data_IF_544615972858
#
_entry.id   IF_544615972858
#
_cell.length_a   1.000
_cell.length_b   1.000
_cell.length_c   1.000
_cell.angle_alpha   90.00
_cell.angle_beta   90.00
_cell.angle_gamma   90.00
#
_symmetry.space_group_name_H-M   'P 1'
#
loop_
_entity.id
_entity.type
_entity.pdbx_description
1 polymer ?
#
# COMPACT_ATOMS: atom_id res chain seq x y z
N UNK A 1 0.96 3.37 -1.09
CA UNK A 1 1.76 2.34 -2.03
C UNK A 1 3.41 3.07 -1.75
N UNK A 2 4.72 2.63 -1.53
CA UNK A 2 5.63 2.96 -1.71
C UNK A 2 7.24 2.25 -2.37
N UNK A 3 7.90 2.49 -2.12
CA UNK A 3 9.28 1.93 -2.56
C UNK A 3 10.36 2.02 -1.86
N UNK A 4 11.65 1.44 -1.52
CA UNK A 4 12.83 1.64 -1.00
C UNK A 4 13.89 0.91 -1.49
N UNK A 5 15.29 1.60 -1.23
CA UNK A 5 15.74 0.29 -1.73
C UNK A 5 16.26 -0.60 -0.81
N UNK A 6 16.18 -0.61 0.48
CA UNK A 6 16.36 -0.79 1.86
C UNK A 6 14.76 -1.75 2.07
N UNK A 7 14.58 -3.37 3.00
CA UNK A 7 13.69 -3.24 3.00
C UNK A 7 12.66 -2.92 4.39
N UNK A 8 13.52 -2.29 5.13
CA UNK A 8 12.70 -1.32 6.25
C UNK A 8 13.90 0.23 6.20
N UNK A 9 13.91 0.04 4.81
CA UNK A 9 14.60 1.65 4.82
C UNK A 9 13.47 2.87 4.40
N UNK A 10 12.15 3.02 5.51
CA UNK A 10 11.40 3.37 5.16
C UNK A 10 10.05 3.45 4.33
N UNK A 11 9.85 2.33 4.00
CA UNK A 11 8.79 1.92 3.55
C UNK A 11 7.60 2.38 3.86
N UNK A 12 7.23 1.41 5.21
CA UNK A 12 6.68 1.98 6.09
C UNK A 12 6.35 3.07 6.53
N UNK A 13 6.98 3.83 6.87
CA UNK A 13 7.06 5.26 7.38
C UNK A 13 6.70 6.59 6.61
N UNK A 14 7.05 6.08 5.41
CA UNK A 14 6.63 7.22 4.01
C UNK A 14 5.06 7.08 3.68
N UNK A 15 4.12 5.87 3.96
CA UNK A 15 3.14 5.82 3.86
C UNK A 15 2.26 6.27 4.95
N UNK A 16 2.90 5.87 6.01
CA UNK A 16 1.92 6.57 7.28
C UNK A 16 1.93 8.31 7.33
N UNK A 17 3.21 8.80 6.60
CA UNK A 17 3.67 10.56 6.54
C UNK A 17 2.14 11.00 5.48
N UNK A 18 2.38 10.30 4.85
CA UNK A 18 1.04 10.30 3.35
C UNK A 18 -0.34 10.32 3.99
N UNK A 19 -0.40 9.26 5.10
CA UNK A 19 -1.83 9.27 5.36
C UNK A 19 -2.10 10.17 6.51
N UNK A 20 -0.74 10.74 7.03
CA UNK A 20 -1.45 11.66 8.10
C UNK A 20 -1.48 13.40 7.42
N UNK A 21 -0.85 13.26 6.24
CA UNK A 21 -1.52 14.75 5.10
C UNK A 21 -3.09 14.92 5.15
N UNK A 22 -2.97 13.35 4.46
CA UNK A 22 -4.61 12.59 4.25
C UNK A 22 -5.83 13.52 4.78
N UNK A 23 -5.18 12.82 6.67
CA UNK A 23 -6.12 13.01 7.69
C UNK A 23 -6.40 14.68 7.94
N UNK A 24 -5.31 15.60 7.88
CA UNK A 24 -5.71 16.49 7.25
C UNK A 24 -6.96 17.36 6.74
N UNK A 25 -6.26 16.46 5.43
CA UNK A 25 -7.64 16.73 4.09
C UNK A 25 -9.01 16.48 4.57
N UNK A 26 -9.20 15.71 5.65
CA UNK A 26 -10.37 15.27 6.23
C UNK A 26 -10.68 13.73 5.12
N UNK A 27 -9.63 13.02 4.48
CA UNK A 27 -9.94 12.09 4.06
C UNK A 27 -10.20 11.34 4.67
N UNK A 28 -10.96 9.94 4.05
CA UNK A 28 -10.79 8.68 4.80
C UNK A 28 -9.97 7.78 4.37
N UNK A 29 -9.02 7.27 5.25
CA UNK A 29 -8.04 6.73 4.99
C UNK A 29 -8.34 5.16 4.82
N UNK A 30 -7.98 4.76 3.99
CA UNK A 30 -8.41 2.92 3.43
C UNK A 30 -7.06 2.16 3.06
N UNK A 31 -6.45 2.24 4.07
CA UNK A 31 -5.15 0.90 4.03
C UNK A 31 -5.86 -0.47 3.37
N UNK A 32 -4.62 -0.91 2.81
CA UNK A 32 -4.56 -2.52 2.29
C UNK A 32 -5.04 -3.05 3.10
N UNK A 33 -4.49 -3.41 4.61
CA UNK A 33 -4.37 -4.52 5.76
C UNK A 33 -3.89 -6.11 4.82
N UNK A 34 -4.34 -6.81 5.68
CA UNK A 34 -4.10 -8.40 5.37
C UNK A 34 -5.23 -9.04 4.47
N UNK A 35 -5.78 -7.99 3.28
CA UNK A 35 -7.20 -8.39 2.43
C UNK A 35 -7.03 -9.92 1.63
N UNK A 36 -5.73 -10.05 1.38
CA UNK A 36 -5.62 -10.99 0.14
C UNK A 36 -4.02 -11.34 0.38
N UNK A 37 -3.87 -12.61 0.21
CA UNK A 37 -2.50 -13.54 0.09
C UNK A 37 -1.83 -12.69 -0.62
N UNK A 38 -1.86 -11.79 -1.63
CA UNK A 38 -0.76 -10.95 -2.46
C UNK A 38 0.00 -10.18 -1.15
N UNK A 39 -0.65 -9.45 -0.38
CA UNK A 39 -0.17 -8.71 0.54
C UNK A 39 0.82 -9.15 1.13
N UNK A 40 0.97 -10.45 1.83
CA UNK A 40 1.88 -11.67 2.44
C UNK A 40 2.65 -11.87 1.90
N UNK A 41 2.32 -11.81 0.52
CA UNK A 41 3.55 -12.81 -1.38
C UNK A 41 4.72 -11.34 -1.44
N UNK A 42 3.88 -10.23 -1.25
CA UNK A 42 4.76 -9.32 -1.48
C UNK A 42 5.65 -8.93 0.21
N UNK A 43 5.54 -9.29 1.53
CA UNK A 43 6.63 -8.94 2.24
C UNK A 43 5.33 -8.58 3.49
N UNK A 44 4.03 -8.11 3.26
CA UNK A 44 3.39 -8.28 4.42
C UNK A 44 3.15 -6.59 4.96
N UNK A 45 3.12 -5.74 4.38
CA UNK A 45 2.63 -4.09 4.85
C UNK A 45 1.26 -4.05 4.71
N UNK A 46 0.87 -4.01 6.07
CA UNK A 46 -0.87 -3.38 5.78
C UNK A 46 -0.96 -2.18 5.65
N UNK A 47 -0.01 -0.91 6.13
CA UNK A 47 -0.40 0.46 5.68
C UNK A 47 -0.46 0.39 3.89
N UNK A 48 -0.01 -0.55 2.98
CA UNK A 48 0.07 -0.84 1.74
C UNK A 48 1.07 -0.92 0.61
N UNK A 49 0.78 -1.75 0.08
CA UNK A 49 1.98 -2.15 -0.93
C UNK A 49 3.39 -1.35 -1.32
N UNK A 50 4.26 -2.07 -1.09
CA UNK A 50 5.24 -1.84 -0.71
C UNK A 50 6.86 -2.49 -1.38
N UNK A 51 7.85 -1.82 -1.99
CA UNK A 51 8.74 -2.77 -2.84
C UNK A 51 10.07 -2.27 -2.38
N UNK A 52 10.71 -3.37 -2.44
CA UNK A 52 12.34 -3.64 -2.25
C UNK A 52 12.51 -3.31 -3.33
N UNK A 53 13.14 -2.08 -4.19
CA UNK A 53 13.43 -1.62 -5.43
C UNK A 53 14.85 -1.94 -5.49
N UNK A 54 15.48 -2.40 -6.82
CA UNK A 54 16.82 -3.03 -7.11
C UNK A 54 17.01 -2.32 -8.67
N UNK A 55 18.60 -2.77 -9.16
CA UNK A 55 18.74 -2.26 -10.19
C UNK A 55 17.96 -2.81 -11.21
N UNK A 56 17.55 -4.13 -10.85
CA UNK A 56 16.56 -4.98 -12.07
C UNK A 56 15.09 -5.35 -12.24
N UNK A 57 14.90 -4.07 -11.11
CA UNK A 57 13.22 -4.08 -10.81
C UNK A 57 13.20 -4.53 -9.25
N UNK A 58 12.04 -4.72 -9.17
CA UNK A 58 11.61 -4.91 -7.62
C UNK A 58 12.14 -6.64 -7.21
N UNK A 59 12.77 -6.78 -6.08
CA UNK A 59 12.58 -7.80 -5.37
C UNK A 59 11.39 -8.84 -5.15
N UNK A 60 10.43 -8.63 -4.55
CA UNK A 60 9.23 -8.84 -4.29
C UNK A 60 7.93 -8.81 -5.28
N UNK A 61 7.69 -9.63 -5.32
CA UNK A 61 6.41 -9.61 -6.50
C UNK A 61 4.68 -8.68 -5.92
N UNK A 62 4.92 -7.74 -6.63
CA UNK A 62 3.73 -6.25 -6.11
C UNK A 62 3.31 -6.44 -6.97
N UNK A 63 3.15 -6.88 -7.96
CA UNK A 63 1.56 -6.22 -8.71
C UNK A 63 0.09 -6.60 -8.23
N UNK A 64 0.08 -7.74 -8.10
CA UNK A 64 -1.03 -8.39 -7.43
C UNK A 64 -1.23 -7.70 -5.72
N UNK A 65 -0.40 -7.37 -5.06
CA UNK A 65 -0.75 -6.70 -4.12
C UNK A 65 -1.53 -4.95 -4.10
N UNK A 66 -0.79 -4.27 -5.66
CA UNK A 66 -0.86 -2.82 -5.49
C UNK A 66 -2.66 -3.18 -6.59
N UNK A 67 -2.98 -4.15 -7.39
CA UNK A 67 -4.34 -4.89 -7.79
C UNK A 67 -4.88 -4.86 -6.76
N UNK A 68 -4.85 -5.50 -5.24
CA UNK A 68 -5.69 -5.60 -4.12
C UNK A 68 -5.73 -4.57 -3.65
N UNK A 69 -4.63 -3.63 -3.67
CA UNK A 69 -5.05 -2.41 -2.92
C UNK A 69 -6.31 -1.43 -3.76
N UNK A 70 -5.57 -1.49 -5.16
CA UNK A 70 -6.43 -0.64 -5.67
C UNK A 70 -7.77 -1.09 -5.79
N UNK A 71 -8.11 -2.24 -5.35
CA UNK A 71 -9.25 -3.01 -5.69
C UNK A 71 -10.48 -2.95 -4.81
N UNK A 72 -10.15 -2.70 -3.70
CA UNK A 72 -9.84 -2.24 -2.13
C UNK A 72 -10.83 -0.90 -2.36
N UNK A 73 -9.90 0.10 -2.61
CA UNK A 73 -9.99 1.47 -2.66
C UNK A 73 -11.26 1.59 -2.90
N UNK A 74 -11.10 1.03 -4.49
CA UNK A 74 -12.59 1.53 -5.10
C UNK A 74 -13.94 0.77 -5.04
N UNK A 75 -14.08 -0.22 -4.10
CA UNK A 75 -14.75 -0.87 -3.19
C UNK A 75 -15.37 -0.50 -2.28
N UNK A 76 -14.43 0.31 -1.79
CA UNK A 76 -15.18 1.11 -0.09
C UNK A 76 -15.64 2.82 -0.94
N UNK A 77 -14.77 3.05 -2.06
CA UNK A 77 -15.31 4.59 -2.18
C UNK A 77 -17.10 4.33 -2.81
N UNK A 78 -17.24 2.84 -3.62
CA UNK A 78 -18.01 2.93 -4.28
C UNK A 78 -19.68 3.06 -3.13
N UNK A 79 -19.20 2.03 -2.04
CA UNK A 79 -20.31 2.04 -0.94
C UNK A 79 -20.20 3.40 -0.36
N UNK A 80 -19.47 4.10 -0.18
CA UNK A 80 -19.88 5.95 0.36
C UNK A 80 -20.63 6.69 -0.63
N UNK A 81 -20.21 6.82 -2.24
CA UNK A 81 -21.02 7.36 -3.21
C UNK A 81 -22.46 6.83 -3.14
N UNK A 82 -22.64 5.41 -3.52
CA UNK A 82 -23.59 4.96 -4.08
C UNK A 82 -25.20 5.32 -2.74
#
# INVERSE_FOLDING_TARGET
MTSAQNNNGGQEGTIKTIYTSAAHWGAIIVPVGYIDDAIYAQGGNPYGASATATNEGFANEIENAVKAQAKRVVEVTKKLVD
#
